data_IF_818477060991
#
_entry.id   IF_818477060991
#
_cell.length_a   1.000
_cell.length_b   1.000
_cell.length_c   1.000
_cell.angle_alpha   90.00
_cell.angle_beta   90.00
_cell.angle_gamma   90.00
#
_symmetry.space_group_name_H-M   'P 1'
#
loop_
_entity.id
_entity.type
_entity.pdbx_description
1 polymer ?
#
# COMPACT_ATOMS: atom_id res chain seq x y z
N UNK A 1 -21.66 -8.42 -5.00
CA UNK A 1 -21.47 -10.41 -4.11
C UNK A 1 -20.23 -11.30 -4.90
N UNK A 2 -19.55 -10.95 -5.95
CA UNK A 2 -18.74 -12.26 -6.15
C UNK A 2 -17.74 -12.45 -4.77
N UNK A 3 -17.12 -10.95 -4.91
CA UNK A 3 -15.56 -11.19 -3.70
C UNK A 3 -16.12 -12.35 -1.94
N UNK A 4 -17.45 -12.08 -2.00
CA UNK A 4 -17.85 -12.48 -0.62
C UNK A 4 -18.11 -14.29 -0.84
N UNK A 5 -18.81 -14.96 -1.80
CA UNK A 5 -18.70 -16.37 -2.25
C UNK A 5 -17.35 -16.64 -2.32
N UNK A 6 -16.64 -16.16 -3.31
CA UNK A 6 -14.84 -16.05 -3.29
C UNK A 6 -14.11 -16.62 -2.00
N UNK A 7 -14.57 -15.46 -1.11
CA UNK A 7 -13.96 -15.43 0.21
C UNK A 7 -14.20 -16.65 1.30
N UNK A 8 -15.37 -17.21 1.29
CA UNK A 8 -16.20 -18.04 1.97
C UNK A 8 -15.72 -19.72 1.14
N UNK A 9 -15.69 -19.55 -0.05
CA UNK A 9 -15.09 -21.01 -0.52
C UNK A 9 -13.86 -21.17 -0.23
N UNK A 10 -12.93 -19.96 -0.58
CA UNK A 10 -11.20 -20.09 -0.12
C UNK A 10 -11.15 -20.26 1.33
N UNK A 11 -11.89 -19.64 2.52
CA UNK A 11 -11.67 -20.05 3.79
C UNK A 11 -12.13 -21.47 4.20
N UNK A 12 -13.01 -21.78 3.62
CA UNK A 12 -13.11 -23.52 3.69
C UNK A 12 -11.87 -24.58 2.91
N UNK A 13 -11.63 -24.49 2.00
CA UNK A 13 -10.49 -25.06 1.61
C UNK A 13 -9.55 -25.11 2.02
N UNK A 14 -9.42 -23.61 2.27
CA UNK A 14 -8.03 -23.62 3.66
C UNK A 14 -7.66 -24.46 4.88
N UNK A 15 -8.95 -23.80 5.40
CA UNK A 15 -9.51 -24.96 6.97
C UNK A 15 -9.15 -26.27 6.29
N UNK A 16 -9.59 -27.07 4.94
CA UNK A 16 -9.57 -28.24 5.25
C UNK A 16 -8.21 -29.03 4.21
N UNK A 17 -7.76 -28.14 3.74
CA UNK A 17 -6.04 -28.27 3.55
C UNK A 17 -5.33 -28.21 4.50
N UNK A 18 -5.24 -27.10 5.46
CA UNK A 18 -4.38 -26.88 6.79
C UNK A 18 -4.45 -27.99 7.42
N UNK A 19 -5.66 -28.76 7.91
CA UNK A 19 -6.08 -30.13 8.53
C UNK A 19 -5.67 -31.28 8.04
N UNK A 20 -5.67 -31.28 6.87
CA UNK A 20 -4.88 -32.41 6.01
C UNK A 20 -3.37 -32.38 5.81
N UNK A 21 -2.69 -31.41 6.11
CA UNK A 21 -1.41 -31.45 6.16
C UNK A 21 -0.41 -31.96 7.37
N UNK A 22 0.26 -32.70 7.16
CA UNK A 22 0.92 -32.95 8.63
C UNK A 22 1.89 -31.72 9.50
N UNK A 23 2.19 -31.04 8.66
CA UNK A 23 3.07 -29.83 9.06
C UNK A 23 1.82 -28.47 9.19
N UNK A 24 1.98 -27.72 9.76
CA UNK A 24 1.28 -26.51 9.79
C UNK A 24 2.08 -25.19 9.88
N UNK A 25 1.98 -23.84 9.01
CA UNK A 25 2.50 -23.21 8.71
C UNK A 25 2.50 -22.21 10.47
N UNK A 26 3.65 -21.26 10.79
CA UNK A 26 3.14 -20.86 11.93
C UNK A 26 2.35 -19.79 11.74
N UNK A 27 2.27 -19.26 10.45
CA UNK A 27 1.32 -17.82 10.42
C UNK A 27 1.10 -18.41 9.05
N UNK A 28 -0.80 -18.26 8.95
CA UNK A 28 -1.32 -18.33 8.00
C UNK A 28 -2.13 -16.89 7.59
N UNK A 29 -1.72 -16.24 6.83
CA UNK A 29 -2.59 -14.94 6.88
C UNK A 29 -2.82 -14.73 5.06
N UNK A 30 -4.67 -14.31 4.89
CA UNK A 30 -4.61 -14.17 3.60
C UNK A 30 -5.28 -12.73 3.24
N UNK A 31 -5.13 -12.12 1.92
CA UNK A 31 -5.62 -10.54 1.79
C UNK A 31 -6.51 -11.00 0.32
N UNK A 32 -7.44 -11.45 0.11
CA UNK A 32 -8.37 -11.40 -1.09
C UNK A 32 -7.54 -13.12 -1.72
N UNK A 33 -6.71 -12.71 -2.32
CA UNK A 33 -6.07 -13.62 -3.42
C UNK A 33 -5.09 -14.27 -2.78
N UNK A 34 -3.77 -12.92 -2.05
CA UNK A 34 -2.64 -12.87 -1.57
C UNK A 34 -2.76 -13.82 -0.54
N UNK A 35 -1.71 -14.29 -0.30
CA UNK A 35 -1.31 -15.41 0.92
C UNK A 35 0.04 -14.84 1.76
N UNK A 36 0.21 -14.63 2.82
CA UNK A 36 1.12 -14.56 3.17
C UNK A 36 1.57 -15.49 4.48
N UNK A 37 2.64 -16.56 4.22
CA UNK A 37 3.19 -18.07 4.65
C UNK A 37 3.86 -17.32 5.75
N UNK A 38 4.29 -17.78 6.68
CA UNK A 38 5.57 -18.37 7.78
C UNK A 38 6.14 -20.09 8.01
N UNK A 39 6.90 -20.34 7.61
CA UNK A 39 6.80 -21.92 7.38
C UNK A 39 8.32 -21.90 8.35
N UNK A 40 8.47 -22.97 9.19
CA UNK A 40 9.64 -22.90 9.77
C UNK A 40 10.27 -24.42 9.99
N UNK A 41 9.59 -25.34 9.05
CA UNK A 41 9.69 -27.05 8.92
C UNK A 41 11.11 -27.23 8.25
N UNK A 42 11.48 -26.23 7.51
CA UNK A 42 12.78 -26.55 6.12
C UNK A 42 12.06 -26.41 4.98
N UNK A 43 13.07 -26.50 4.10
CA UNK A 43 12.45 -26.01 2.54
C UNK A 43 12.19 -27.46 1.86
N UNK A 44 12.46 -28.50 2.10
CA UNK A 44 12.19 -29.60 1.39
C UNK A 44 10.66 -30.18 1.89
N UNK A 45 10.20 -29.94 3.25
CA UNK A 45 8.70 -30.12 3.57
C UNK A 45 8.07 -29.01 3.10
N UNK A 46 8.65 -27.99 3.08
CA UNK A 46 7.60 -26.58 2.59
C UNK A 46 7.29 -27.33 0.98
N UNK A 47 8.44 -27.50 0.23
CA UNK A 47 8.18 -27.70 -1.39
C UNK A 47 6.80 -29.02 -1.31
N UNK A 48 6.84 -29.87 -0.95
CA UNK A 48 5.71 -31.03 -0.08
C UNK A 48 4.62 -30.70 0.05
N UNK A 49 4.21 -29.57 0.92
CA UNK A 49 3.51 -29.01 1.07
C UNK A 49 2.65 -28.15 0.46
N UNK A 50 3.68 -27.12 -0.69
CA UNK A 50 2.72 -26.39 -1.80
C UNK A 50 2.59 -27.27 -3.04
N UNK A 51 3.14 -28.55 -3.37
CA UNK A 51 2.65 -29.79 -4.11
C UNK A 51 1.74 -30.66 -3.59
N UNK A 52 1.29 -30.58 -2.14
CA UNK A 52 0.20 -31.08 -1.50
C UNK A 52 -0.96 -29.97 -1.98
N UNK A 53 -1.04 -28.48 -1.54
CA UNK A 53 -1.36 -27.85 -1.77
C UNK A 53 -2.05 -27.50 -3.54
N UNK A 54 -1.22 -27.58 -4.22
CA UNK A 54 -1.21 -27.52 -5.99
C UNK A 54 -2.59 -29.12 -5.93
N UNK A 55 -2.08 -29.71 -5.27
CA UNK A 55 -3.11 -31.37 -6.03
C UNK A 55 -4.50 -30.91 -5.04
N UNK A 56 -4.54 -30.22 -4.43
CA UNK A 56 -6.06 -30.27 -3.31
C UNK A 56 -7.10 -29.99 -3.69
N UNK A 57 -6.78 -29.18 -5.26
CA UNK A 57 -8.13 -28.57 -6.22
C UNK A 57 -7.44 -28.99 -7.44
N UNK A 58 -8.61 -29.33 -8.42
CA UNK A 58 -8.47 -29.40 -9.63
C UNK A 58 -8.31 -28.12 -10.46
N UNK A 59 -8.92 -27.06 -10.19
CA UNK A 59 -8.83 -25.78 -11.07
C UNK A 59 -8.09 -24.87 -10.15
N UNK A 60 -7.73 -24.73 -8.59
CA UNK A 60 -6.74 -23.84 -8.06
C UNK A 60 -6.09 -24.05 -7.87
N UNK A 61 -4.71 -23.12 -8.16
CA UNK A 61 -3.64 -23.57 -8.08
C UNK A 61 -2.77 -22.63 -7.58
N UNK A 62 -1.76 -22.60 -6.75
CA UNK A 62 -0.92 -21.87 -5.89
C UNK A 62 0.37 -21.06 -6.54
N UNK A 63 0.34 -20.26 -6.25
CA UNK A 63 2.11 -19.73 -7.03
C UNK A 63 2.65 -19.27 -5.86
N UNK A 64 4.00 -19.79 -5.50
CA UNK A 64 4.41 -19.08 -4.59
C UNK A 64 5.85 -18.55 -5.04
N UNK A 65 6.36 -17.47 -4.06
CA UNK A 65 7.61 -16.65 -4.16
C UNK A 65 8.24 -17.26 -2.73
N UNK A 66 9.13 -17.87 -2.76
CA UNK A 66 9.98 -18.27 -1.24
C UNK A 66 11.07 -17.05 -1.55
N UNK A 67 11.46 -16.51 -0.42
CA UNK A 67 12.63 -15.95 -0.18
C UNK A 67 12.89 -15.71 1.26
N UNK A 68 14.06 -16.06 1.85
CA UNK A 68 14.72 -15.97 3.29
C UNK A 68 14.68 -14.85 3.81
N UNK A 69 15.05 -13.34 2.87
CA UNK A 69 15.34 -11.99 3.32
C UNK A 69 14.30 -11.13 3.06
N UNK A 70 13.68 -11.11 1.99
CA UNK A 70 12.74 -10.23 1.49
C UNK A 70 11.67 -10.58 0.56
N UNK A 71 10.21 -10.52 1.22
CA UNK A 71 9.29 -11.11 0.10
C UNK A 71 8.41 -9.48 -0.04
N UNK A 72 8.04 -9.37 -1.55
CA UNK A 72 6.88 -8.26 -1.94
C UNK A 72 5.47 -8.84 -1.59
N UNK A 73 4.90 -8.81 -1.02
CA UNK A 73 3.73 -8.31 0.17
C UNK A 73 2.33 -7.27 -0.48
N UNK A 74 1.63 -7.29 -1.14
CA UNK A 74 0.87 -6.12 -1.38
C UNK A 74 1.52 -4.74 -1.85
N UNK A 75 2.02 -4.36 -1.12
CA UNK A 75 2.99 -3.21 -1.75
C UNK A 75 4.36 -3.01 -0.48
N UNK A 76 4.35 -4.15 0.39
CA UNK A 76 5.83 -3.58 1.27
C UNK A 76 6.57 -4.75 1.54
N UNK A 77 7.82 -4.34 1.07
CA UNK A 77 9.35 -5.03 1.16
C UNK A 77 8.86 -5.23 2.34
N UNK A 78 8.46 -6.89 2.90
CA UNK A 78 9.06 -7.07 4.28
C UNK A 78 10.42 -7.94 4.53
N UNK A 79 11.14 -6.53 4.74
CA UNK A 79 12.63 -6.91 5.23
C UNK A 79 12.65 -7.31 6.78
N UNK A 80 12.68 -8.87 6.97
CA UNK A 80 12.95 -9.23 8.44
C UNK A 80 14.20 -8.56 9.30
N UNK A 81 15.03 -8.42 8.63
CA UNK A 81 16.28 -7.63 9.01
C UNK A 81 16.13 -6.70 9.52
N UNK A 82 15.40 -5.47 8.85
CA UNK A 82 15.20 -4.39 9.28
C UNK A 82 14.44 -4.50 10.62
N UNK A 83 13.57 -5.35 10.59
CA UNK A 83 12.49 -5.63 12.00
C UNK A 83 13.32 -5.76 13.30
N UNK A 84 14.48 -7.06 13.07
CA UNK A 84 15.29 -7.56 14.05
C UNK A 84 16.06 -6.58 14.25
N UNK A 85 16.71 -5.55 13.27
CA UNK A 85 17.48 -4.25 13.77
C UNK A 85 16.55 -3.30 14.69
N UNK A 86 15.44 -2.86 14.57
CA UNK A 86 15.31 -2.22 15.37
C UNK A 86 14.47 -2.53 16.44
N UNK A 87 15.10 -2.20 17.80
CA UNK A 87 14.63 -2.09 19.00
C UNK A 87 13.10 -1.55 19.19
N UNK A 88 12.23 -2.38 19.99
CA UNK A 88 10.47 -2.44 20.07
C UNK A 88 10.49 -0.69 20.47
N UNK A 89 11.13 0.19 21.66
CA UNK A 89 11.13 1.42 21.67
C UNK A 89 11.29 2.35 20.66
N UNK A 90 11.94 1.92 19.55
CA UNK A 90 12.41 2.51 18.32
C UNK A 90 11.05 2.05 17.64
N UNK A 91 10.84 1.10 17.38
CA UNK A 91 9.35 0.95 16.69
C UNK A 91 7.62 1.62 16.30
N UNK A 92 7.87 1.57 18.27
CA UNK A 92 6.69 2.48 18.66
C UNK A 92 7.01 3.97 18.67
N UNK A 93 7.69 4.05 18.69
CA UNK A 93 8.08 5.87 18.34
C UNK A 93 7.15 6.36 17.24
N UNK A 94 6.01 6.92 17.05
CA UNK A 94 5.25 7.73 15.95
C UNK A 94 6.65 8.00 15.32
N UNK A 95 6.08 8.04 13.98
CA UNK A 95 6.63 8.49 12.36
C UNK A 95 5.99 10.09 12.93
N UNK A 96 7.23 10.84 13.35
CA UNK A 96 6.74 12.31 13.17
C UNK A 96 6.70 12.57 11.78
N UNK A 97 5.85 12.13 10.98
CA UNK A 97 5.69 13.27 9.40
C UNK A 97 6.63 15.00 9.54
N UNK A 98 7.85 14.71 8.71
CA UNK A 98 8.89 15.86 9.00
C UNK A 98 7.95 16.81 8.92
N UNK A 99 7.79 17.44 10.00
CA UNK A 99 7.50 18.82 10.03
C UNK A 99 8.70 19.47 9.34
N UNK A 100 8.37 19.26 7.77
CA UNK A 100 8.85 20.75 7.44
C UNK A 100 7.52 21.72 7.44
N UNK A 101 7.70 22.16 8.42
CA UNK A 101 6.81 23.51 8.58
C UNK A 101 7.20 24.47 7.84
N UNK A 102 7.44 24.28 6.42
CA UNK A 102 6.95 25.09 5.50
C UNK A 102 5.52 25.40 5.43
N UNK A 103 4.98 27.01 5.79
CA UNK A 103 3.75 27.02 5.83
C UNK A 103 3.18 27.32 4.58
N UNK A 104 3.08 25.78 4.07
CA UNK A 104 2.83 25.78 2.69
C UNK A 104 1.23 26.28 2.50
N UNK A 105 0.82 27.30 1.37
CA UNK A 105 -0.08 27.87 1.30
C UNK A 105 -0.86 26.98 -0.03
N UNK A 106 -1.85 26.84 0.28
CA UNK A 106 -2.66 25.94 -0.51
C UNK A 106 -3.22 26.53 -1.79
N UNK A 107 -3.31 26.38 -3.05
CA UNK A 107 -3.55 26.91 -4.25
C UNK A 107 -4.59 25.83 -4.59
N UNK A 108 -6.01 26.28 -3.62
CA UNK A 108 -6.70 25.98 -4.41
C UNK A 108 -7.42 25.91 -5.92
N UNK A 109 -7.66 25.08 -6.77
CA UNK A 109 -8.59 24.83 -8.03
C UNK A 109 -9.70 24.02 -7.68
N UNK A 110 -10.42 24.41 -8.92
CA UNK A 110 -11.40 23.53 -9.26
C UNK A 110 -10.99 22.35 -10.30
N UNK A 111 -10.89 21.07 -9.90
CA UNK A 111 -10.61 19.88 -11.14
C UNK A 111 -11.83 19.79 -12.18
N UNK A 112 -10.77 19.80 -13.14
CA UNK A 112 -11.46 19.63 -14.56
C UNK A 112 -10.42 18.64 -15.04
N UNK A 113 -10.85 17.89 -15.89
CA UNK A 113 -9.59 16.61 -16.66
C UNK A 113 -9.16 17.44 -17.94
N UNK A 114 -9.68 18.50 -18.59
CA UNK A 114 -8.93 19.12 -19.36
C UNK A 114 -8.26 20.33 -19.29
N UNK A 115 -7.50 20.28 -17.72
CA UNK A 115 -6.50 21.19 -16.56
C UNK A 115 -4.83 20.51 -17.17
N UNK A 116 -4.18 21.58 -17.72
CA UNK A 116 -2.76 21.34 -17.83
C UNK A 116 -2.62 21.06 -16.51
N UNK A 117 -0.59 20.46 -16.62
CA UNK A 117 -0.08 20.56 -15.28
C UNK A 117 -0.03 21.64 -14.61
N UNK A 118 -0.86 22.30 -13.32
CA UNK A 118 -0.86 23.73 -12.61
C UNK A 118 0.74 23.57 -11.88
N UNK A 119 1.26 22.73 -11.38
CA UNK A 119 2.49 22.56 -10.78
C UNK A 119 3.28 23.00 -11.21
N UNK A 120 3.48 22.77 -12.58
CA UNK A 120 4.58 23.21 -13.96
C UNK A 120 4.24 24.77 -14.22
N UNK A 121 2.93 24.93 -14.03
CA UNK A 121 2.81 26.22 -14.66
C UNK A 121 3.13 27.24 -13.45
N UNK A 122 2.73 26.92 -11.96
CA UNK A 122 3.20 27.93 -11.13
C UNK A 122 4.53 27.92 -10.98
N UNK A 123 5.43 26.48 -11.00
CA UNK A 123 6.87 26.83 -10.94
C UNK A 123 7.09 27.58 -11.91
N UNK A 124 6.52 27.79 -13.22
CA UNK A 124 7.43 28.74 -14.35
C UNK A 124 6.75 29.87 -14.06
N UNK A 125 5.65 30.55 -14.10
CA UNK A 125 5.60 31.68 -13.62
C UNK A 125 5.95 31.93 -12.18
N UNK A 126 5.96 31.56 -11.17
CA UNK A 126 6.32 32.06 -9.50
C UNK A 126 7.58 33.10 -9.53
N UNK A 127 8.33 33.46 -10.72
CA UNK A 127 9.11 34.34 -10.73
C UNK A 127 8.54 35.49 -10.89
N UNK A 128 8.09 35.67 -11.89
CA UNK A 128 7.55 37.00 -12.03
C UNK A 128 6.47 37.47 -11.01
N UNK A 129 5.96 36.74 -10.10
CA UNK A 129 4.92 37.28 -8.97
C UNK A 129 5.90 37.91 -8.15
N UNK A 130 7.02 37.10 -7.89
CA UNK A 130 8.47 38.02 -7.19
C UNK A 130 8.88 39.33 -7.60
N UNK A 131 8.76 39.70 -8.58
CA UNK A 131 8.88 40.78 -9.41
C UNK A 131 8.38 41.83 -8.26
N UNK A 132 6.95 41.70 -7.74
CA UNK A 132 6.68 42.78 -6.58
C UNK A 132 6.61 42.06 -5.51
N UNK A 133 6.88 42.93 -4.63
CA UNK A 133 7.59 42.44 -2.94
C UNK A 133 6.37 42.36 -2.52
N UNK A 134 5.05 43.19 -2.65
CA UNK A 134 3.40 42.35 -2.05
C UNK A 134 3.33 41.14 -2.38
N UNK A 135 3.53 40.36 -3.57
CA UNK A 135 3.40 38.64 -3.57
C UNK A 135 4.66 37.90 -3.19
N UNK A 136 5.97 38.62 -3.28
CA UNK A 136 6.67 37.88 -2.47
C UNK A 136 6.49 37.73 -0.90
N UNK A 137 5.91 38.82 -0.48
CA UNK A 137 5.26 38.59 0.90
C UNK A 137 4.39 37.57 1.50
N UNK A 138 3.45 37.71 -0.01
CA UNK A 138 2.12 36.69 0.44
C UNK A 138 2.32 35.31 0.47
N UNK A 139 3.62 35.05 -0.87
CA UNK A 139 3.56 33.64 -1.29
C UNK A 139 5.09 33.43 -1.27
N UNK A 140 6.18 33.19 -0.31
CA UNK A 140 7.15 32.75 0.24
C UNK A 140 8.07 31.52 -0.71
N UNK A 141 6.78 30.41 -0.79
CA UNK A 141 7.16 29.33 -1.43
C UNK A 141 6.27 28.99 -2.26
N UNK A 142 6.51 28.10 -3.72
CA UNK A 142 5.89 27.24 -3.96
C UNK A 142 4.75 26.75 -3.64
N UNK A 143 3.52 27.61 -3.67
CA UNK A 143 2.16 27.28 -2.93
C UNK A 143 2.03 25.41 -3.50
N UNK A 144 1.09 24.79 -2.12
CA UNK A 144 0.67 23.22 -2.66
C UNK A 144 -0.15 23.34 -3.48
N UNK A 145 -0.54 22.99 -4.64
CA UNK A 145 -1.91 22.74 -5.87
C UNK A 145 -3.00 21.71 -5.02
N UNK A 146 -3.84 22.21 -4.53
CA UNK A 146 -4.98 21.74 -4.20
C UNK A 146 -6.35 21.54 -5.18
N UNK A 147 -7.30 20.48 -5.19
CA UNK A 147 -8.09 20.40 -5.69
C UNK A 147 -9.13 20.10 -5.38
N UNK A 148 -10.45 20.83 -5.75
CA UNK A 148 -11.60 21.13 -5.34
C UNK A 148 -12.25 20.65 -5.99
N UNK A 149 -13.74 19.19 -5.70
CA UNK A 149 -14.14 19.03 -6.15
C UNK A 149 -15.41 20.13 -7.20
N UNK A 150 -15.90 19.78 -8.40
CA UNK A 150 -16.70 20.57 -9.06
C UNK A 150 -18.19 20.70 -8.02
N UNK A 151 -19.24 21.79 -8.60
CA UNK A 151 -20.52 21.47 -7.30
C UNK A 151 -21.30 19.93 -8.85
N UNK A 152 -21.76 19.26 -8.13
CA UNK A 152 -22.58 18.20 -8.58
C UNK A 152 -24.00 18.38 -8.38
N UNK A 153 -24.73 18.22 -8.93
CA UNK A 153 -26.27 18.11 -9.10
C UNK A 153 -26.96 18.20 -7.68
N UNK A 154 -26.31 16.82 -7.03
CA UNK A 154 -26.81 16.95 -5.55
C UNK A 154 -26.64 18.20 -4.86
N UNK A 155 -25.51 18.71 -5.03
CA UNK A 155 -25.68 20.19 -4.01
C UNK A 155 -25.99 21.62 -4.52
N UNK A 156 -26.45 21.39 -5.49
CA UNK A 156 -27.97 22.22 -6.27
C UNK A 156 -28.95 22.49 -5.77
N UNK A 157 -29.58 20.99 -6.22
CA UNK A 157 -30.88 20.14 -5.47
C UNK A 157 -30.59 20.67 -3.89
#
# INVERSE_FOLDING_TARGET
MAPSYANLFMGALEGKMLNSSPHQPLIWLRYIDDIFLIWTHGSSTLDQFLTHANNFHPTIKFTSEISPLKIPFLDIELAINKARGTPRPQALQRRKKGATGTQRIPFVVTYNPALPNIYNILKTYLPILYLSDRCKKAIPELPMTAFRRPTNIRDIL
#
